data_IF_050708350905
#
_entry.id   IF_050708350905
#
_cell.length_a   1.000
_cell.length_b   1.000
_cell.length_c   1.000
_cell.angle_alpha   90.00
_cell.angle_beta   90.00
_cell.angle_gamma   90.00
#
_symmetry.space_group_name_H-M   'P 1'
#
loop_
_entity.id
_entity.type
_entity.pdbx_description
1 polymer ?
#
# COMPACT_ATOMS: atom_id res chain seq x y z
N UNK A 1 -25.77 -24.33 -11.39
CA UNK A 1 -24.76 -23.42 -12.40
C UNK A 1 -23.55 -22.75 -11.09
N UNK A 2 -22.67 -23.64 -11.41
CA UNK A 2 -21.59 -23.02 -10.01
C UNK A 2 -20.93 -21.56 -11.01
N UNK A 3 -20.66 -20.50 -9.78
CA UNK A 3 -19.59 -19.13 -9.78
C UNK A 3 -18.54 -19.76 -9.47
N UNK A 4 -17.12 -18.55 -10.27
CA UNK A 4 -15.78 -18.46 -9.76
C UNK A 4 -15.73 -17.38 -9.89
N UNK A 5 -14.58 -16.81 -8.47
CA UNK A 5 -13.98 -15.77 -8.88
C UNK A 5 -12.85 -16.28 -8.52
N UNK A 6 -12.17 -15.04 -9.39
CA UNK A 6 -10.51 -15.24 -9.33
C UNK A 6 -9.93 -13.93 -8.71
N UNK A 7 -8.85 -14.16 -8.08
CA UNK A 7 -8.15 -13.07 -7.31
C UNK A 7 -6.60 -13.31 -7.37
N UNK A 8 -6.10 -12.15 -7.65
CA UNK A 8 -4.61 -12.09 -7.43
C UNK A 8 -4.05 -11.42 -6.39
N UNK A 9 -4.86 -11.21 -5.60
CA UNK A 9 -4.61 -10.70 -4.03
C UNK A 9 -4.64 -11.52 -3.16
N UNK A 10 -4.14 -11.82 -1.75
CA UNK A 10 -4.70 -12.69 -0.96
C UNK A 10 -6.05 -12.42 -0.04
N UNK A 11 -6.85 -12.83 0.01
CA UNK A 11 -8.28 -12.73 0.86
C UNK A 11 -8.46 -12.00 1.82
N UNK A 12 -7.41 -11.81 2.64
CA UNK A 12 -6.31 -11.37 3.88
C UNK A 12 -6.22 -9.73 4.11
N UNK A 13 -6.53 -9.28 3.28
CA UNK A 13 -6.63 -7.70 3.31
C UNK A 13 -7.32 -6.87 4.02
N UNK A 14 -9.24 -7.46 3.84
CA UNK A 14 -9.73 -6.79 4.34
C UNK A 14 -11.17 -7.94 4.28
N UNK A 15 -11.84 -8.16 6.03
CA UNK A 15 -12.80 -9.29 6.16
C UNK A 15 -14.15 -8.88 4.83
N UNK A 16 -14.09 -7.67 4.84
CA UNK A 16 -15.64 -7.18 3.78
C UNK A 16 -15.18 -7.33 2.28
N UNK A 17 -13.91 -7.84 2.09
CA UNK A 17 -13.71 -8.02 0.17
C UNK A 17 -14.06 -9.37 0.52
N UNK A 18 -13.82 -10.52 1.22
CA UNK A 18 -13.77 -11.59 1.69
C UNK A 18 -15.69 -11.62 1.25
N UNK A 19 -16.68 -11.23 2.37
CA UNK A 19 -17.60 -10.93 2.09
C UNK A 19 -18.21 -10.92 0.64
N UNK A 20 -17.96 -9.93 -0.24
CA UNK A 20 -18.35 -9.45 -1.30
C UNK A 20 -18.02 -10.50 -2.38
N UNK A 21 -17.00 -11.30 -2.66
CA UNK A 21 -16.36 -12.56 -2.99
C UNK A 21 -17.58 -13.58 -2.48
N UNK A 22 -17.69 -13.96 -2.08
CA UNK A 22 -18.90 -15.10 -1.17
C UNK A 22 -20.44 -14.88 -1.58
N UNK A 23 -20.72 -13.50 -1.01
CA UNK A 23 -22.09 -13.17 -1.69
C UNK A 23 -21.86 -13.25 -3.29
N UNK A 24 -20.61 -13.40 -3.84
CA UNK A 24 -21.16 -13.91 -5.62
C UNK A 24 -21.25 -14.97 -5.74
N UNK A 25 -20.18 -15.88 -5.43
CA UNK A 25 -19.77 -16.98 -5.39
C UNK A 25 -20.68 -18.40 -4.64
N UNK A 26 -21.13 -17.91 -3.46
CA UNK A 26 -21.80 -18.59 -2.40
C UNK A 26 -23.00 -17.72 -1.62
N UNK A 27 -24.16 -17.32 -2.94
CA UNK A 27 -25.17 -15.80 -1.92
C UNK A 27 -25.68 -17.10 -0.98
N UNK A 28 -25.41 -16.28 0.42
CA UNK A 28 -25.73 -16.88 1.58
C UNK A 28 -25.16 -17.29 2.64
N UNK A 29 -24.02 -17.83 2.03
CA UNK A 29 -23.38 -19.04 2.88
C UNK A 29 -22.23 -18.03 4.30
N UNK A 30 -22.48 -16.66 3.93
CA UNK A 30 -22.06 -15.89 5.41
C UNK A 30 -23.10 -15.07 5.83
N UNK A 31 -23.83 -15.30 6.03
CA UNK A 31 -25.15 -14.33 6.40
C UNK A 31 -25.09 -13.17 5.61
N UNK A 32 -26.28 -12.49 6.25
CA UNK A 32 -26.16 -11.28 5.24
C UNK A 32 -25.86 -9.71 5.84
N UNK A 33 -25.26 -8.71 5.18
CA UNK A 33 -23.91 -7.90 5.48
C UNK A 33 -23.88 -7.42 6.54
N UNK A 34 -25.16 -7.23 7.31
CA UNK A 34 -25.10 -6.81 8.86
C UNK A 34 -24.65 -7.51 10.05
N UNK A 35 -24.85 -9.04 9.54
CA UNK A 35 -25.13 -9.86 10.93
C UNK A 35 -23.39 -10.09 10.36
N UNK A 36 -22.57 -10.71 9.27
CA UNK A 36 -21.31 -10.12 9.23
C UNK A 36 -20.06 -9.43 9.54
N UNK A 37 -20.91 -8.26 9.71
CA UNK A 37 -20.27 -7.05 10.34
C UNK A 37 -19.91 -6.83 11.84
N UNK A 38 -21.30 -7.28 12.04
CA UNK A 38 -21.26 -7.36 13.83
C UNK A 38 -20.57 -8.59 14.44
N UNK A 39 -20.55 -9.58 13.32
CA UNK A 39 -19.90 -11.16 13.75
C UNK A 39 -18.05 -10.93 13.60
N UNK A 40 -17.75 -10.59 12.64
CA UNK A 40 -16.46 -10.41 11.83
C UNK A 40 -15.67 -9.35 11.68
N UNK A 41 -16.30 -7.99 11.56
CA UNK A 41 -15.35 -6.55 11.33
C UNK A 41 -15.56 -6.14 12.66
N UNK A 42 -16.72 -5.63 13.35
CA UNK A 42 -16.83 -5.02 14.69
C UNK A 42 -15.95 -5.71 15.72
N UNK A 43 -16.03 -6.91 15.61
CA UNK A 43 -15.42 -7.58 16.62
C UNK A 43 -13.76 -7.69 16.56
N UNK A 44 -13.01 -7.47 15.31
CA UNK A 44 -11.94 -7.13 14.76
C UNK A 44 -11.52 -5.80 15.01
N UNK A 45 -12.09 -4.91 15.39
CA UNK A 45 -11.65 -3.44 15.18
C UNK A 45 -12.25 -2.94 16.87
N UNK A 46 -12.46 -3.89 17.70
CA UNK A 46 -13.08 -3.45 19.05
C UNK A 46 -11.77 -3.79 20.28
N UNK A 47 -10.67 -4.68 19.69
CA UNK A 47 -8.98 -4.53 20.41
C UNK A 47 -8.78 -5.81 21.16
N UNK A 48 -9.45 -6.59 21.35
CA UNK A 48 -9.07 -7.76 21.96
C UNK A 48 -7.98 -8.54 20.70
N UNK A 49 -7.13 -8.41 20.68
CA UNK A 49 -6.39 -9.41 19.44
C UNK A 49 -6.51 -10.35 19.78
N UNK A 50 -6.37 -11.35 20.84
CA UNK A 50 -6.58 -12.89 21.02
C UNK A 50 -7.81 -13.10 20.64
N UNK A 51 -8.98 -12.43 21.12
CA UNK A 51 -10.52 -13.07 20.59
C UNK A 51 -10.44 -12.70 18.92
N UNK A 52 -10.10 -11.66 18.60
CA UNK A 52 -9.78 -11.34 17.18
C UNK A 52 -9.12 -12.49 16.66
N UNK A 53 -8.16 -12.99 16.78
CA UNK A 53 -7.39 -13.96 16.06
C UNK A 53 -8.28 -15.26 15.72
N UNK A 54 -8.93 -15.48 16.75
CA UNK A 54 -9.94 -17.18 17.03
C UNK A 54 -11.07 -16.67 16.17
N UNK A 55 -11.17 -15.59 15.87
CA UNK A 55 -12.75 -15.10 15.05
C UNK A 55 -12.43 -15.44 13.81
N UNK A 56 -10.73 -15.04 13.09
CA UNK A 56 -10.39 -14.85 11.91
C UNK A 56 -9.97 -16.35 11.53
N UNK A 57 -9.60 -17.31 12.20
CA UNK A 57 -9.30 -18.71 12.08
C UNK A 57 -10.42 -19.69 12.44
N UNK A 58 -11.88 -19.68 12.87
CA UNK A 58 -12.27 -19.81 12.11
C UNK A 58 -13.44 -19.28 11.03
N UNK A 59 -13.27 -18.12 10.98
CA UNK A 59 -13.65 -17.84 9.56
C UNK A 59 -12.93 -18.29 8.41
N UNK A 60 -11.41 -18.25 8.58
CA UNK A 60 -10.79 -19.13 7.53
C UNK A 60 -10.93 -20.60 7.45
N UNK A 61 -11.13 -21.43 8.43
CA UNK A 61 -11.48 -22.19 8.42
C UNK A 61 -12.58 -22.55 7.83
N UNK A 62 -14.19 -22.06 7.67
CA UNK A 62 -14.92 -21.97 6.88
C UNK A 62 -15.16 -21.73 6.04
N UNK A 63 -14.14 -20.62 5.03
CA UNK A 63 -14.22 -20.49 3.83
C UNK A 63 -13.25 -21.58 3.23
N UNK A 64 -12.32 -22.13 3.85
CA UNK A 64 -11.22 -22.97 2.67
C UNK A 64 -11.81 -23.77 2.00
N UNK A 65 -12.92 -24.44 2.21
CA UNK A 65 -13.21 -25.46 1.09
C UNK A 65 -13.69 -25.02 -0.18
N UNK A 66 -13.58 -23.46 0.23
CA UNK A 66 -14.05 -22.80 -1.02
C UNK A 66 -12.98 -21.99 -1.69
N UNK A 67 -11.78 -22.02 -1.58
CA UNK A 67 -10.91 -21.42 -1.77
C UNK A 67 -9.46 -22.15 -1.61
N UNK A 68 -9.34 -22.51 -3.11
CA UNK A 68 -8.35 -22.97 -3.56
C UNK A 68 -7.08 -21.50 -3.93
N UNK A 69 -6.09 -21.72 -2.97
CA UNK A 69 -4.32 -20.50 -3.20
C UNK A 69 -3.70 -21.69 -3.34
N UNK A 70 -2.70 -21.37 -3.86
CA UNK A 70 -1.47 -22.13 -4.47
C UNK A 70 0.17 -20.45 -4.54
N UNK A 71 1.02 -20.80 -4.02
CA UNK A 71 1.86 -20.21 -4.34
C UNK A 71 2.77 -20.77 -5.13
N UNK A 72 3.82 -19.53 -5.47
CA UNK A 72 4.71 -19.78 -6.37
C UNK A 72 6.52 -20.88 -6.22
N UNK A 73 6.06 -20.93 -4.13
CA UNK A 73 6.74 -22.06 -3.62
C UNK A 73 6.11 -23.38 -3.82
N UNK A 74 5.10 -22.96 -3.58
CA UNK A 74 4.43 -24.66 -3.75
C UNK A 74 4.80 -24.96 -5.19
N UNK A 75 4.13 -24.41 -6.10
CA UNK A 75 4.34 -25.27 -7.54
C UNK A 75 5.38 -24.81 -8.46
N UNK A 76 6.56 -24.18 -7.98
CA UNK A 76 7.55 -23.49 -9.13
C UNK A 76 8.91 -23.90 -8.56
N UNK A 77 8.91 -25.36 -8.31
CA UNK A 77 10.30 -25.51 -7.20
C UNK A 77 11.78 -25.12 -8.01
N UNK A 78 11.59 -25.36 -9.39
CA UNK A 78 12.98 -24.74 -10.02
C UNK A 78 13.12 -23.89 -10.34
N UNK A 79 12.27 -22.43 -10.07
CA UNK A 79 12.38 -21.33 -9.62
C UNK A 79 13.62 -21.18 -8.49
N UNK A 80 14.24 -19.96 -9.09
CA UNK A 80 15.44 -19.55 -8.06
C UNK A 80 14.52 -18.87 -7.09
N UNK A 81 15.42 -18.43 -5.79
CA UNK A 81 14.89 -17.82 -4.75
C UNK A 81 14.98 -16.06 -5.06
N UNK A 82 13.68 -15.68 -5.04
CA UNK A 82 13.72 -14.05 -4.90
C UNK A 82 14.59 -13.65 -4.18
N UNK A 83 15.38 -12.60 -4.59
CA UNK A 83 16.85 -11.47 -3.64
C UNK A 83 16.42 -10.53 -3.44
N UNK A 84 15.39 -10.02 -2.36
CA UNK A 84 14.98 -8.87 -2.18
C UNK A 84 16.25 -8.17 -1.02
N UNK A 85 16.75 -7.21 -1.86
CA UNK A 85 17.76 -6.15 -1.32
C UNK A 85 17.09 -4.54 -1.09
N UNK A 86 16.99 -4.24 0.54
CA UNK A 86 16.65 -3.01 0.83
C UNK A 86 17.54 -2.07 0.50
N UNK A 87 17.93 -1.26 -0.46
CA UNK A 87 18.41 0.24 -0.37
C UNK A 87 18.15 1.50 0.45
N UNK A 88 19.09 1.86 1.36
CA UNK A 88 18.59 2.93 2.35
C UNK A 88 19.40 4.54 1.35
N UNK A 89 18.59 5.44 1.30
CA UNK A 89 19.30 6.29 0.48
C UNK A 89 18.89 7.75 1.31
N UNK A 90 20.19 8.07 1.76
CA UNK A 90 20.09 9.68 2.17
C UNK A 90 20.20 10.85 1.10
N UNK A 91 19.12 11.83 1.82
CA UNK A 91 18.58 12.73 0.51
C UNK A 91 19.76 13.62 0.53
N UNK A 92 19.53 14.06 -0.89
CA UNK A 92 20.88 15.39 -0.67
C UNK A 92 20.67 16.87 -0.33
N UNK A 93 20.96 17.62 0.07
CA UNK A 93 21.16 18.81 1.35
C UNK A 93 20.17 19.81 0.62
N UNK A 94 19.58 19.66 -0.54
CA UNK A 94 18.50 20.72 -1.11
C UNK A 94 17.15 19.98 -1.26
N UNK A 95 17.39 18.74 -1.27
CA UNK A 95 15.98 18.03 -1.14
C UNK A 95 15.46 17.87 0.14
N UNK A 96 16.44 16.99 1.73
CA UNK A 96 15.97 17.42 2.85
C UNK A 96 15.35 18.83 3.28
N UNK A 97 16.26 20.13 3.03
CA UNK A 97 16.01 21.56 2.88
C UNK A 97 14.33 21.65 2.84
N UNK A 98 14.08 21.35 1.16
CA UNK A 98 12.92 21.07 0.88
C UNK A 98 11.81 20.12 1.32
N UNK A 99 12.33 19.18 1.99
CA UNK A 99 11.03 18.16 2.65
C UNK A 99 10.72 18.54 4.27
N UNK A 100 11.49 19.29 4.95
CA UNK A 100 11.27 20.01 5.72
C UNK A 100 10.86 21.22 6.10
N UNK A 101 10.72 22.09 4.96
CA UNK A 101 10.32 22.95 4.78
C UNK A 101 8.91 22.54 4.66
N UNK A 102 8.70 21.68 3.81
CA UNK A 102 7.03 21.16 3.39
C UNK A 102 6.61 20.76 4.58
N UNK A 103 7.12 20.21 4.88
CA UNK A 103 6.62 19.25 6.37
C UNK A 103 5.89 20.15 7.34
N UNK A 104 6.92 21.39 8.11
CA UNK A 104 6.85 22.10 8.93
C UNK A 104 5.10 23.35 8.41
N UNK A 105 5.38 23.80 7.27
CA UNK A 105 4.67 24.73 6.36
C UNK A 105 2.95 23.88 6.22
N UNK A 106 3.44 23.01 5.94
CA UNK A 106 2.11 21.87 5.80
C UNK A 106 1.42 20.99 7.30
N UNK A 107 2.36 21.18 8.14
CA UNK A 107 2.14 20.67 9.29
C UNK A 107 0.67 22.21 10.10
N UNK A 108 1.64 23.34 10.05
CA UNK A 108 1.33 24.38 10.48
C UNK A 108 -0.19 24.82 9.46
N UNK A 109 -0.38 24.70 8.75
CA UNK A 109 -1.47 24.68 7.70
C UNK A 109 -2.50 24.06 8.16
N UNK A 110 -1.87 22.61 8.30
CA UNK A 110 -3.15 21.41 8.78
C UNK A 110 -4.06 21.71 9.89
N UNK A 111 -3.19 22.33 10.91
CA UNK A 111 -3.83 22.74 12.17
C UNK A 111 -4.53 24.24 11.83
N UNK A 112 -4.69 24.65 11.14
CA UNK A 112 -5.36 26.36 10.90
C UNK A 112 -6.46 25.21 10.22
N UNK A 113 -6.37 24.78 9.47
CA UNK A 113 -7.56 24.11 8.32
C UNK A 113 -8.53 23.16 9.32
N UNK A 114 -8.01 22.51 10.23
CA UNK A 114 -8.57 21.86 10.92
C UNK A 114 -9.65 22.56 12.45
N UNK A 115 -9.12 23.58 12.59
CA UNK A 115 -9.93 24.87 13.53
C UNK A 115 -10.97 25.26 12.41
N UNK A 116 -10.63 25.49 11.17
CA UNK A 116 -11.50 26.59 10.55
C UNK A 116 -12.82 25.73 9.49
N UNK A 117 -12.44 24.57 9.11
CA UNK A 117 -12.76 23.91 8.16
C UNK A 117 -13.72 22.47 8.82
N UNK A 118 -12.76 22.18 9.96
CA UNK A 118 -13.24 20.51 10.62
C UNK A 118 -12.17 19.58 10.26
N UNK A 119 -12.19 18.04 10.97
CA UNK A 119 -11.93 17.53 10.61
C UNK A 119 -11.45 16.33 9.10
N UNK A 120 -12.58 16.92 8.73
CA UNK A 120 -12.71 16.38 7.14
C UNK A 120 -11.19 17.05 6.40
N UNK A 121 -11.70 18.68 6.38
CA UNK A 121 -10.91 19.27 5.70
C UNK A 121 -9.27 18.86 5.67
N UNK A 122 -9.15 18.53 7.10
CA UNK A 122 -7.81 18.66 7.41
C UNK A 122 -6.82 17.39 7.13
N UNK A 123 -7.89 15.99 7.22
CA UNK A 123 -7.43 14.87 6.81
C UNK A 123 -7.11 15.05 5.12
N UNK A 124 -7.94 15.30 4.16
CA UNK A 124 -7.65 15.69 2.82
C UNK A 124 -6.16 16.66 3.13
N UNK A 125 -5.97 17.79 3.48
CA UNK A 125 -5.09 18.57 3.33
C UNK A 125 -3.53 17.59 4.00
N UNK A 126 -3.90 16.93 5.28
CA UNK A 126 -2.81 15.93 5.26
C UNK A 126 -1.91 14.58 4.31
N UNK A 127 -3.46 14.31 3.57
CA UNK A 127 -3.23 13.03 2.67
C UNK A 127 -2.34 13.94 1.55
N UNK A 128 -2.62 14.84 1.17
CA UNK A 128 -1.84 15.91 0.23
C UNK A 128 -0.54 16.12 0.84
N UNK A 129 -0.48 16.89 1.91
CA UNK A 129 1.21 17.25 2.24
C UNK A 129 1.64 15.57 1.93
N UNK A 130 1.33 14.38 2.84
CA UNK A 130 2.21 13.36 2.43
C UNK A 130 2.70 12.89 1.12
N UNK A 131 1.49 13.03 0.09
CA UNK A 131 1.50 13.16 -1.19
C UNK A 131 3.35 14.05 -1.74
N UNK A 132 2.97 15.38 -1.37
CA UNK A 132 4.08 16.41 -1.37
C UNK A 132 5.62 15.56 -0.86
N UNK A 133 5.50 15.16 0.15
CA UNK A 133 6.56 14.69 0.93
C UNK A 133 7.39 14.02 -0.03
N UNK A 134 6.03 12.49 0.07
CA UNK A 134 6.45 11.50 -1.01
C UNK A 134 7.42 12.18 -2.57
N UNK A 135 6.36 12.71 -3.40
CA UNK A 135 6.82 13.23 -4.67
C UNK A 135 8.28 13.93 -4.06
N UNK A 136 8.71 14.39 -3.07
CA UNK A 136 9.99 15.12 -2.42
C UNK A 136 10.88 14.11 -2.28
N UNK A 137 10.69 12.95 -1.83
CA UNK A 137 11.54 11.86 -1.78
C UNK A 137 11.94 11.28 -3.12
N UNK A 138 11.23 11.08 -3.96
CA UNK A 138 11.44 10.62 -5.17
C UNK A 138 11.88 11.28 -6.19
N UNK A 139 11.51 12.67 -6.76
CA UNK A 139 12.17 14.06 -7.24
C UNK A 139 11.51 14.97 -6.80
N UNK A 140 11.96 16.19 -6.51
CA UNK A 140 11.82 17.28 -5.96
C UNK A 140 10.84 18.61 -7.80
N UNK A 141 11.66 17.20 -8.71
CA UNK A 141 11.04 18.44 -10.02
C UNK A 141 9.27 17.61 -9.83
N UNK A 142 9.17 16.83 -9.27
CA UNK A 142 7.60 16.67 -9.06
C UNK A 142 6.47 17.63 -8.55
N UNK A 143 6.70 18.63 -7.92
CA UNK A 143 5.81 19.34 -7.20
C UNK A 143 5.56 20.62 -7.89
N UNK A 144 5.72 20.75 -9.10
CA UNK A 144 5.78 21.81 -9.86
C UNK A 144 6.04 23.34 -9.52
N UNK A 145 7.36 23.46 -9.03
CA UNK A 145 6.99 24.56 -7.99
C UNK A 145 7.86 26.02 -9.09
N UNK A 146 7.70 26.67 -9.14
CA UNK A 146 7.73 27.87 -10.24
C UNK A 146 9.44 28.36 -10.01
N UNK A 147 10.19 28.19 -11.00
CA UNK A 147 11.13 29.06 -10.90
C UNK A 147 12.73 27.95 -9.76
N UNK A 148 12.04 27.11 -9.49
CA UNK A 148 12.97 26.01 -9.13
C UNK A 148 13.87 25.68 -10.07
N UNK A 149 15.30 25.26 -10.05
CA UNK A 149 15.96 24.65 -11.32
C UNK A 149 15.65 23.65 -10.56
N UNK A 150 15.82 22.65 -11.63
CA UNK A 150 15.79 20.76 -11.84
C UNK A 150 17.09 21.10 -10.49
N UNK A 151 17.03 20.50 -9.96
CA UNK A 151 18.33 19.25 -8.74
C UNK A 151 17.76 17.86 -8.68
N UNK A 152 18.98 17.02 -8.87
CA UNK A 152 19.39 16.24 -8.94
C UNK A 152 18.50 15.17 -8.00
N UNK A 153 17.86 13.92 -8.34
CA UNK A 153 17.09 13.32 -7.47
C UNK A 153 18.26 11.95 -6.99
N UNK A 154 18.14 11.92 -5.91
CA UNK A 154 19.34 10.98 -5.24
C UNK A 154 18.71 9.56 -5.76
N UNK A 155 17.08 9.09 -5.74
CA UNK A 155 17.00 7.79 -5.86
C UNK A 155 16.93 7.84 -7.50
N UNK A 156 16.58 8.73 -8.44
CA UNK A 156 17.23 8.43 -10.03
C UNK A 156 18.22 8.57 -9.80
N UNK A 157 19.59 9.35 -9.65
CA UNK A 157 20.65 9.13 -9.61
C UNK A 157 21.02 7.64 -10.15
N UNK A 158 20.39 7.03 -8.39
CA UNK A 158 20.91 5.36 -7.99
C UNK A 158 20.25 4.38 -8.81
N UNK A 159 18.68 4.62 -9.81
CA UNK A 159 18.17 3.99 -10.56
C UNK A 159 18.84 3.82 -11.68
N UNK A 160 19.89 5.04 -11.84
CA UNK A 160 20.56 5.57 -13.33
C UNK A 160 21.64 4.54 -13.34
N UNK A 161 22.48 4.43 -11.99
CA UNK A 161 23.83 3.68 -11.54
C UNK A 161 23.15 1.96 -11.84
N UNK A 162 22.44 1.49 -11.08
CA UNK A 162 21.62 0.11 -11.27
C UNK A 162 21.90 -0.51 -12.44
N UNK A 163 21.02 1.09 -13.44
CA UNK A 163 20.63 0.24 -14.85
C UNK A 163 21.75 0.26 -15.40
N UNK A 164 22.86 1.06 -15.38
CA UNK A 164 24.06 0.87 -15.98
C UNK A 164 24.61 -0.36 -15.62
N UNK A 165 24.99 -0.54 -14.15
CA UNK A 165 25.52 -1.61 -14.12
C UNK A 165 25.17 -2.75 -14.75
N UNK A 166 23.91 -3.22 -14.83
CA UNK A 166 23.14 -4.39 -14.95
C UNK A 166 23.08 -4.43 -16.73
N UNK A 167 22.93 -3.15 -17.32
CA UNK A 167 23.15 -2.93 -18.82
C UNK A 167 24.08 -4.18 -19.36
N UNK A 168 25.40 -3.78 -18.68
CA UNK A 168 26.94 -4.77 -19.07
C UNK A 168 26.85 -6.21 -18.75
N UNK A 169 25.26 -6.80 -18.02
CA UNK A 169 25.31 -7.83 -17.61
C UNK A 169 24.19 -8.87 -18.27
N UNK A 170 23.45 -8.56 -19.38
CA UNK A 170 22.25 -9.22 -20.28
C UNK A 170 20.89 -9.50 -19.65
N UNK A 171 20.92 -9.22 -18.42
CA UNK A 171 19.61 -9.07 -18.11
C UNK A 171 18.52 -8.25 -18.34
N UNK A 172 17.08 -8.61 -18.25
CA UNK A 172 15.97 -7.90 -18.32
C UNK A 172 15.64 -7.00 -16.83
N UNK A 173 15.37 -5.66 -17.07
CA UNK A 173 15.04 -4.75 -15.73
C UNK A 173 13.79 -4.34 -16.23
N UNK A 174 12.88 -4.16 -14.99
CA UNK A 174 11.53 -3.83 -14.83
C UNK A 174 11.85 -3.04 -13.85
N UNK A 175 11.37 -1.68 -14.11
CA UNK A 175 11.29 -0.55 -13.54
C UNK A 175 9.76 -0.62 -12.82
N UNK A 176 9.42 -0.47 -11.31
CA UNK A 176 7.99 0.16 -11.41
C UNK A 176 7.91 1.45 -10.73
N UNK A 177 7.60 2.37 -11.52
CA UNK A 177 7.48 3.39 -10.36
C UNK A 177 5.76 3.76 -9.85
N UNK A 178 6.16 3.50 -8.54
CA UNK A 178 5.08 3.63 -7.40
C UNK A 178 4.38 5.04 -8.03
N UNK A 179 3.55 5.27 -8.92
CA UNK A 179 2.98 6.50 -8.95
C UNK A 179 2.10 6.93 -7.88
N UNK A 180 1.90 7.92 -8.01
CA UNK A 180 1.32 9.55 -7.17
C UNK A 180 0.47 9.01 -6.33
#
# INVERSE_FOLDING_TARGET
>A
RGRIALTGTPIENRVQDLWAIFRFVAPGYLGDRKDFRERYEAATAEGDPKASAGLMERLRLRISPFVLRRTKEQVAKDLPDKIEIDEWLTLADDQAALYASLARSGLDELERIREQQGEGAGRMHLLTLLLRLRQTCVDPGLLEIPGRKDSNAVKIDRLLELLSERSENTGKTLVVPYEI
#
